data_IF_434252226195
#
_entry.id   IF_434252226195
#
_cell.length_a   1.000
_cell.length_b   1.000
_cell.length_c   1.000
_cell.angle_alpha   90.00
_cell.angle_beta   90.00
_cell.angle_gamma   90.00
#
_symmetry.space_group_name_H-M   'P 1'
#
loop_
_entity.id
_entity.type
_entity.pdbx_description
1 polymer ?
#
# COMPACT_ATOMS: atom_id res chain seq x y z
N UNK A 1 -60.16 -7.87 1.03
CA UNK A 1 -58.96 -7.88 1.54
C UNK A 1 -58.20 -7.50 1.00
N UNK A 2 -57.77 -6.62 1.27
CA UNK A 2 -56.15 -5.77 0.63
C UNK A 2 -55.54 -6.21 -0.35
N UNK A 3 -55.55 -5.19 -1.59
CA UNK A 3 -54.38 -4.44 -1.82
C UNK A 3 -52.57 -5.37 -2.32
N UNK A 4 -51.85 -4.73 -3.56
CA UNK A 4 -51.79 -3.67 -4.38
C UNK A 4 -50.78 -4.65 -5.55
N UNK A 5 -50.62 -3.92 -6.37
CA UNK A 5 -49.36 -3.42 -7.10
C UNK A 5 -48.13 -3.68 -6.30
N UNK A 6 -47.22 -4.33 -7.18
CA UNK A 6 -46.66 -3.31 -8.30
C UNK A 6 -45.25 -4.33 -9.07
N UNK A 7 -44.87 -3.64 -9.77
CA UNK A 7 -44.04 -3.35 -11.06
C UNK A 7 -43.00 -4.59 -10.93
N UNK A 8 -42.04 -5.14 -11.70
CA UNK A 8 -40.59 -5.83 -11.42
C UNK A 8 -40.18 -4.51 -11.73
N UNK A 9 -39.30 -4.50 -10.76
CA UNK A 9 -37.58 -3.70 -10.66
C UNK A 9 -37.09 -4.34 -11.81
N UNK A 10 -36.66 -3.07 -12.37
CA UNK A 10 -35.78 -3.00 -13.38
C UNK A 10 -34.24 -3.59 -12.69
N UNK A 11 -33.66 -5.07 -13.37
CA UNK A 11 -32.37 -4.87 -12.56
C UNK A 11 -31.52 -3.76 -13.01
N UNK A 12 -31.47 -2.86 -12.53
CA UNK A 12 -30.22 -1.41 -12.67
C UNK A 12 -28.83 -2.34 -12.39
N UNK A 13 -28.26 -2.15 -13.54
CA UNK A 13 -26.80 -2.43 -13.77
C UNK A 13 -25.95 -1.85 -12.43
N UNK A 14 -25.58 -3.04 -11.66
CA UNK A 14 -24.47 -2.40 -11.11
C UNK A 14 -23.86 -1.08 -11.16
N UNK A 15 -23.84 0.05 -10.78
CA UNK A 15 -23.08 1.01 -10.95
C UNK A 15 -21.47 0.70 -11.44
N UNK A 16 -21.14 0.45 -12.58
CA UNK A 16 -19.71 0.05 -12.74
C UNK A 16 -18.45 0.68 -11.53
N UNK A 17 -18.02 -0.53 -10.94
CA UNK A 17 -17.08 -0.50 -10.13
C UNK A 17 -16.02 0.54 -10.36
N UNK A 18 -16.47 2.06 -10.30
CA UNK A 18 -15.17 2.67 -10.30
C UNK A 18 -14.04 2.21 -9.87
N UNK A 19 -13.06 2.72 -10.79
CA UNK A 19 -11.83 2.21 -10.26
C UNK A 19 -11.16 3.21 -9.31
N UNK A 20 -11.21 2.41 -7.71
CA UNK A 20 -10.97 3.06 -6.84
C UNK A 20 -9.37 3.97 -7.21
N UNK A 21 -8.53 2.93 -7.34
CA UNK A 21 -7.62 4.30 -8.22
C UNK A 21 -7.49 5.05 -8.96
N UNK A 22 -8.72 5.53 -9.78
CA UNK A 22 -8.87 6.65 -10.72
C UNK A 22 -9.46 7.75 -9.69
N UNK A 23 -10.44 7.74 -8.96
CA UNK A 23 -11.35 8.25 -7.79
C UNK A 23 -10.08 8.81 -6.32
N UNK A 24 -9.05 7.94 -6.31
CA UNK A 24 -8.38 7.93 -5.14
C UNK A 24 -7.37 9.05 -5.77
N UNK A 25 -6.75 8.66 -6.97
CA UNK A 25 -5.95 9.83 -7.80
C UNK A 25 -6.32 11.37 -7.76
N UNK A 26 -7.94 11.29 -8.15
CA UNK A 26 -8.88 12.58 -8.12
C UNK A 26 -8.24 13.35 -6.88
N UNK A 27 -7.88 12.82 -5.66
CA UNK A 27 -7.36 13.20 -4.29
C UNK A 27 -6.38 14.37 -4.48
N UNK A 28 -5.19 14.42 -5.14
CA UNK A 28 -4.31 15.02 -5.11
C UNK A 28 -4.16 15.98 -6.80
N UNK A 29 -3.08 16.76 -5.77
CA UNK A 29 -2.11 17.07 -4.56
C UNK A 29 -2.65 17.40 -3.85
N UNK A 30 -2.24 16.82 -2.40
CA UNK A 30 -2.02 17.05 -1.25
C UNK A 30 -1.50 18.25 -0.91
N UNK A 31 -1.92 19.82 -0.11
CA UNK A 31 -1.51 20.78 0.43
C UNK A 31 -1.43 20.74 1.83
N UNK A 32 -0.52 21.70 2.30
CA UNK A 32 -0.92 22.12 3.52
C UNK A 32 -1.75 23.59 3.90
N UNK A 33 -2.64 23.58 4.86
CA UNK A 33 -3.58 24.80 5.07
C UNK A 33 -3.92 24.59 6.59
N UNK A 34 -2.20 25.81 7.12
CA UNK A 34 -2.59 25.57 8.27
C UNK A 34 -2.12 24.28 9.20
N UNK A 35 -2.79 23.61 10.07
CA UNK A 35 -2.02 22.71 10.56
C UNK A 35 -2.85 21.41 10.48
N UNK A 36 -3.51 21.48 8.92
CA UNK A 36 -4.55 20.18 7.93
C UNK A 36 -4.02 20.10 6.98
N UNK A 37 -3.92 18.46 6.23
CA UNK A 37 -3.61 18.74 5.20
C UNK A 37 -4.76 18.61 4.38
N UNK A 38 -5.26 19.04 3.34
CA UNK A 38 -6.37 19.30 2.42
C UNK A 38 -6.00 18.58 1.05
N UNK A 39 -7.16 18.08 0.30
CA UNK A 39 -7.03 17.53 -1.06
C UNK A 39 -7.25 18.80 -2.12
N UNK A 40 -7.11 18.36 -3.47
CA UNK A 40 -7.28 19.08 -4.48
C UNK A 40 -8.78 19.94 -4.35
N UNK A 41 -9.22 19.42 -3.54
CA UNK A 41 -11.17 20.14 -3.38
C UNK A 41 -10.97 20.86 -2.22
N UNK A 42 -9.65 21.25 -1.72
CA UNK A 42 -9.88 21.63 -0.42
C UNK A 42 -10.53 21.33 1.18
N UNK A 43 -11.01 19.77 0.39
CA UNK A 43 -11.23 19.06 1.76
C UNK A 43 -10.40 18.15 2.34
N UNK A 44 -10.29 18.23 3.74
CA UNK A 44 -9.56 17.39 4.74
C UNK A 44 -9.30 16.31 4.27
N UNK A 45 -8.17 15.90 4.20
CA UNK A 45 -7.55 14.60 4.38
C UNK A 45 -6.79 14.55 5.58
N UNK A 46 -7.08 12.80 5.78
CA UNK A 46 -6.21 12.39 7.06
C UNK A 46 -5.41 11.42 6.77
N UNK A 47 -4.27 11.39 7.24
CA UNK A 47 -2.96 10.33 6.86
C UNK A 47 -3.34 9.29 8.18
N UNK A 48 -3.83 7.82 8.39
CA UNK A 48 -3.61 7.26 8.76
C UNK A 48 -2.26 5.91 8.43
N UNK A 49 -1.18 6.60 9.25
CA UNK A 49 -0.10 6.38 8.95
C UNK A 49 0.41 5.13 9.72
N UNK A 50 1.36 3.63 9.66
CA UNK A 50 2.41 3.11 9.68
C UNK A 50 4.07 3.43 9.74
N UNK A 51 4.56 3.37 10.01
CA UNK A 51 5.80 2.77 9.83
C UNK A 51 6.40 1.66 9.81
N UNK A 52 6.76 1.28 8.85
CA UNK A 52 7.44 -0.15 8.42
C UNK A 52 9.07 -0.09 7.89
N UNK A 53 9.78 -0.71 9.30
CA UNK A 53 11.33 -0.72 9.45
C UNK A 53 11.91 -1.50 8.79
N UNK A 54 13.76 -1.46 8.82
CA UNK A 54 14.17 -2.52 8.29
C UNK A 54 15.27 -1.83 7.36
N UNK A 55 14.85 -0.84 6.08
CA UNK A 55 15.67 -0.90 4.93
C UNK A 55 16.47 -0.01 5.26
N UNK A 56 16.30 1.03 6.84
CA UNK A 56 17.45 1.91 7.12
C UNK A 56 18.24 0.92 7.83
N UNK A 57 18.64 -0.69 7.98
CA UNK A 57 19.26 -1.07 9.35
C UNK A 57 20.24 -2.11 8.62
N UNK A 58 21.09 -2.65 8.52
CA UNK A 58 22.05 -3.67 8.73
C UNK A 58 21.51 -5.19 7.58
N UNK A 59 20.21 -4.86 7.03
CA UNK A 59 19.38 -6.06 6.34
C UNK A 59 19.38 -5.00 4.90
N UNK A 60 19.33 -4.10 4.72
CA UNK A 60 18.62 -3.19 3.92
C UNK A 60 17.40 -3.51 3.19
N UNK A 61 16.30 -4.42 4.03
CA UNK A 61 15.06 -4.85 3.52
C UNK A 61 14.21 -4.29 4.42
N UNK A 62 12.96 -4.04 4.02
CA UNK A 62 12.12 -3.95 5.25
C UNK A 62 11.89 -5.70 6.13
N UNK A 63 11.80 -5.08 7.53
CA UNK A 63 11.57 -6.41 8.52
C UNK A 63 10.54 -7.47 7.98
N UNK A 64 10.54 -8.03 8.35
CA UNK A 64 9.57 -9.65 7.73
C UNK A 64 9.66 -10.22 7.25
N UNK A 65 10.19 -9.99 6.05
CA UNK A 65 10.51 -10.80 5.10
C UNK A 65 11.16 -12.06 4.94
N UNK A 66 11.99 -12.24 5.90
CA UNK A 66 12.13 -13.35 6.56
C UNK A 66 11.38 -14.46 6.77
N UNK A 67 10.23 -13.99 7.79
CA UNK A 67 9.11 -14.74 8.23
C UNK A 67 7.41 -14.42 7.50
N UNK A 68 7.29 -13.41 6.46
CA UNK A 68 6.29 -13.45 6.29
C UNK A 68 6.15 -13.47 4.47
N UNK A 69 5.16 -13.67 3.56
CA UNK A 69 4.85 -13.44 2.40
C UNK A 69 4.57 -11.86 2.13
N UNK A 70 5.73 -10.94 1.45
CA UNK A 70 5.63 -9.54 1.24
C UNK A 70 4.01 -8.94 0.80
N UNK A 71 3.06 -9.87 -0.04
CA UNK A 71 1.95 -9.55 0.34
C UNK A 71 0.50 -9.73 1.40
N UNK A 72 1.34 -10.99 2.48
CA UNK A 72 0.78 -11.19 3.68
C UNK A 72 0.88 -9.72 4.62
N UNK A 73 2.26 -9.54 4.38
CA UNK A 73 2.14 -8.54 5.02
C UNK A 73 1.49 -6.94 4.40
N UNK A 74 1.37 -6.27 3.44
CA UNK A 74 0.95 -5.35 2.81
C UNK A 74 -0.55 -5.11 2.97
N UNK A 75 -1.17 -6.81 2.97
CA UNK A 75 -2.53 -7.02 2.99
C UNK A 75 -3.19 -6.55 4.54
N UNK A 76 -2.08 -7.33 5.27
CA UNK A 76 -2.02 -7.19 7.18
C UNK A 76 -2.03 -5.15 6.90
N UNK A 77 -1.14 -4.96 6.43
CA UNK A 77 -1.11 -3.59 6.97
C UNK A 77 -2.56 -2.75 6.37
N UNK A 78 -3.46 -2.85 4.79
CA UNK A 78 -4.67 -2.54 4.39
C UNK A 78 -5.69 -3.04 5.55
N UNK A 79 -5.40 -4.22 5.78
CA UNK A 79 -7.40 -4.96 6.62
C UNK A 79 -6.85 -3.59 7.93
N UNK A 80 -6.04 -3.62 8.60
CA UNK A 80 -5.65 -2.44 9.72
C UNK A 80 -6.27 -1.22 9.63
N UNK A 81 -6.60 -0.44 7.94
CA UNK A 81 -6.84 0.46 8.06
C UNK A 81 -5.96 1.44 7.12
N UNK A 82 -4.83 1.50 7.40
CA UNK A 82 -4.04 2.67 7.41
C UNK A 82 -4.02 3.00 5.86
N UNK A 83 -3.71 4.37 5.90
CA UNK A 83 -3.68 4.75 3.79
C UNK A 83 -2.21 5.79 3.60
N UNK A 84 -1.49 4.60 5.04
CA UNK A 84 -0.04 5.64 4.83
C UNK A 84 0.90 4.51 5.13
N UNK A 85 1.72 4.29 4.39
CA UNK A 85 3.56 3.58 5.40
C UNK A 85 4.04 4.84 4.81
N UNK A 86 5.33 5.04 5.87
CA UNK A 86 6.31 5.51 5.65
C UNK A 86 7.54 4.26 6.16
N UNK A 87 8.01 4.06 4.68
CA UNK A 87 9.44 3.59 4.49
C UNK A 87 10.57 3.94 4.78
N UNK A 88 11.52 3.94 6.26
CA UNK A 88 12.79 4.52 6.36
C UNK A 88 13.60 3.72 5.61
N UNK A 89 14.76 3.87 4.93
CA UNK A 89 15.83 4.02 4.12
C UNK A 89 17.30 4.41 4.54
N UNK A 90 18.31 3.84 3.95
CA UNK A 90 19.43 4.42 4.36
C UNK A 90 20.48 4.76 3.02
N UNK A 91 21.33 5.62 2.74
CA UNK A 91 22.25 5.91 1.52
C UNK A 91 22.73 4.68 1.10
N UNK A 92 22.88 4.03 2.07
CA UNK A 92 24.26 2.76 2.02
C UNK A 92 23.06 1.79 1.21
N UNK A 93 21.81 1.32 1.30
CA UNK A 93 21.04 0.42 0.51
C UNK A 93 21.10 0.63 -1.02
N UNK A 94 21.39 2.04 -1.17
CA UNK A 94 21.12 2.52 -3.13
C UNK A 94 22.60 2.08 -3.18
N UNK A 95 23.73 1.44 -2.52
CA UNK A 95 25.22 0.93 -3.33
C UNK A 95 25.14 -0.41 -3.09
N UNK A 96 24.28 -1.16 -2.02
CA UNK A 96 24.77 -2.54 -1.67
C UNK A 96 24.26 -3.42 -2.97
N UNK A 97 24.75 -4.19 -3.74
CA UNK A 97 24.27 -4.95 -4.51
C UNK A 97 23.24 -6.21 -4.58
N UNK A 98 23.77 -6.87 -3.55
CA UNK A 98 22.83 -7.93 -2.78
C UNK A 98 22.43 -7.98 -1.45
N UNK A 99 21.46 -8.28 -1.39
CA UNK A 99 20.69 -8.33 -0.22
C UNK A 99 21.53 -9.57 0.51
N UNK A 100 21.86 -8.91 2.12
CA UNK A 100 22.01 -10.11 2.88
C UNK A 100 21.50 -11.27 3.62
N UNK A 101 22.54 -12.57 3.09
CA UNK A 101 21.85 -13.48 3.73
C UNK A 101 21.06 -13.79 5.02
N UNK A 102 19.70 -14.07 4.48
CA UNK A 102 18.90 -14.71 5.88
C UNK A 102 18.17 -13.59 5.93
N UNK A 103 17.93 -12.30 5.24
CA UNK A 103 17.28 -11.24 5.38
C UNK A 103 15.73 -11.19 4.35
N UNK A 104 16.06 -12.14 3.58
CA UNK A 104 14.47 -12.80 3.36
C UNK A 104 14.43 -14.33 3.16
N UNK A 105 13.25 -14.80 3.19
CA UNK A 105 12.67 -16.04 2.75
C UNK A 105 12.29 -16.31 1.46
N UNK A 106 13.32 -16.42 1.06
CA UNK A 106 12.75 -16.85 -0.65
C UNK A 106 12.01 -18.04 -1.02
N UNK A 107 12.01 -18.98 -0.22
CA UNK A 107 10.67 -20.17 -0.68
C UNK A 107 9.20 -19.20 -0.14
N UNK A 108 8.79 -18.28 0.52
CA UNK A 108 7.72 -17.38 0.74
C UNK A 108 7.80 -15.94 -0.23
N UNK A 109 9.33 -15.69 -0.48
CA UNK A 109 9.11 -14.30 -1.54
C UNK A 109 9.85 -14.72 -2.92
N UNK A 110 9.36 -15.78 -3.60
CA UNK A 110 10.55 -16.10 -4.55
C UNK A 110 10.89 -14.86 -6.11
N UNK A 111 9.95 -14.22 -5.86
CA UNK A 111 9.86 -13.41 -7.17
C UNK A 111 10.95 -12.03 -6.37
N UNK A 112 11.29 -11.76 -5.44
CA UNK A 112 12.38 -11.39 -4.73
C UNK A 112 13.98 -11.66 -4.92
N UNK A 113 14.08 -12.93 -5.29
CA UNK A 113 15.37 -13.52 -5.97
C UNK A 113 16.20 -12.84 -6.64
N UNK A 114 17.48 -12.82 -6.16
CA UNK A 114 18.53 -11.83 -6.87
C UNK A 114 18.32 -10.36 -7.21
N UNK A 115 17.08 -10.01 -6.05
CA UNK A 115 16.88 -8.13 -6.73
C UNK A 115 18.34 -7.59 -5.39
N UNK A 116 18.46 -6.49 -5.56
CA UNK A 116 19.08 -5.78 -4.91
C UNK A 116 18.60 -4.70 -3.65
N UNK A 117 18.83 -4.52 -2.69
CA UNK A 117 18.11 -3.99 -1.96
C UNK A 117 17.23 -2.77 -2.71
N UNK A 118 17.29 -2.01 -3.00
CA UNK A 118 16.81 -0.99 -3.89
C UNK A 118 15.76 -1.51 -4.38
N UNK A 119 15.89 -2.39 -5.72
CA UNK A 119 14.93 -3.03 -6.31
C UNK A 119 13.46 -3.69 -5.53
N UNK A 120 13.85 -4.03 -4.17
CA UNK A 120 13.42 -4.67 -3.16
C UNK A 120 12.23 -3.85 -2.42
N UNK A 121 12.70 -2.93 -2.65
CA UNK A 121 12.38 -1.45 -1.61
C UNK A 121 11.21 -0.69 -2.50
N UNK A 122 11.34 -0.90 -4.18
CA UNK A 122 10.47 -0.72 -5.09
C UNK A 122 9.47 -1.57 -5.48
N UNK A 123 9.39 -3.07 -4.98
CA UNK A 123 8.60 -4.12 -5.05
C UNK A 123 7.90 -3.85 -3.60
N UNK A 124 7.93 -3.45 -2.31
CA UNK A 124 7.66 -2.86 -1.47
C UNK A 124 6.30 -2.14 -1.97
N UNK A 125 7.30 -0.96 -2.75
CA UNK A 125 6.53 0.51 -3.21
C UNK A 125 4.99 -0.28 -3.86
N UNK A 126 4.87 -0.80 -4.70
CA UNK A 126 4.62 -1.48 -5.69
C UNK A 126 3.42 -1.92 -5.31
N UNK A 127 3.63 -3.31 -4.60
CA UNK A 127 2.33 -4.29 -3.29
C UNK A 127 1.81 -3.42 -2.50
N UNK A 128 2.55 -2.01 -1.99
CA UNK A 128 1.80 -1.46 -1.42
C UNK A 128 0.67 -1.06 -1.91
N UNK A 129 0.97 -0.28 -2.76
CA UNK A 129 -0.45 0.15 -4.08
C UNK A 129 -0.90 -1.00 -4.88
N UNK A 130 -0.81 -2.26 -4.51
CA UNK A 130 -1.76 -2.80 -5.03
C UNK A 130 -2.68 -3.62 -4.20
N UNK A 131 -2.57 -3.24 -2.74
CA UNK A 131 -3.45 -3.70 -1.59
C UNK A 131 -4.75 -3.10 -1.34
#
# INVERSE_FOLDING_TARGET
ATQHGERPLMFGLAPAQENMGDAWLEQFPLRANGSRLVNRRGERFKLAGVNWYGASDAKHVVAGLDVRPLAEICKAVADMGFTVVRLPFSNEMLRVEKVPEGAINYEKNPDLRGLCPLDVFDRVVDRLGEA
#
